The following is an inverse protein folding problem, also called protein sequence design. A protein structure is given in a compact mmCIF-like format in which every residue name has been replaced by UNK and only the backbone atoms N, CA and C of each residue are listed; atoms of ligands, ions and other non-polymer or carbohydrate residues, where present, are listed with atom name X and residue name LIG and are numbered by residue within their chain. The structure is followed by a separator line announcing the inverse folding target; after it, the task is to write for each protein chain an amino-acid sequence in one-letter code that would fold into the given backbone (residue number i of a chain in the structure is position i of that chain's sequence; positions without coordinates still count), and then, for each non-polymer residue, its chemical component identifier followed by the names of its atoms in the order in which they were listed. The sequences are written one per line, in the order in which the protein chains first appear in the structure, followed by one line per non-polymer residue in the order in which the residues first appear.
data_IF_046621976763
#
_entry.id   IF_046621976763
#
_cell.length_a   1.000
_cell.length_b   1.000
_cell.length_c   1.000
_cell.angle_alpha   90.00
_cell.angle_beta   90.00
_cell.angle_gamma   90.00
#
_symmetry.space_group_name_H-M   'P 1'
#
loop_
_entity.id
_entity.type
_entity.pdbx_description
1 polymer ?
#
# COMPACT_ATOMS: atom_id res chain seq x y z
N UNK A 1 -1.00 -10.85 -14.99
CA UNK A 1 -0.97 -11.93 -14.26
C UNK A 1 -2.33 -11.13 -12.99
N UNK A 2 -3.03 -11.61 -11.97
CA UNK A 2 -3.97 -11.10 -11.25
C UNK A 2 -2.93 -11.08 -10.00
N UNK A 3 -3.54 -11.04 -8.51
CA UNK A 3 -2.84 -11.12 -7.38
C UNK A 3 -2.30 -12.30 -7.25
N UNK A 4 -1.79 -12.79 -5.90
CA UNK A 4 -0.82 -12.17 -5.30
C UNK A 4 0.04 -11.10 -6.33
N UNK A 5 0.23 -9.70 -6.15
CA UNK A 5 1.66 -8.89 -6.59
C UNK A 5 2.68 -9.11 -5.52
N UNK A 6 3.93 -9.21 -6.57
CA UNK A 6 5.03 -8.91 -5.77
C UNK A 6 5.40 -7.63 -5.80
N UNK A 7 5.56 -7.44 -4.33
CA UNK A 7 5.91 -6.22 -3.29
C UNK A 7 7.01 -5.88 -2.69
N UNK A 8 8.12 -5.34 -3.06
CA UNK A 8 9.27 -4.70 -2.12
C UNK A 8 9.36 -3.45 -1.74
N UNK A 9 10.36 -3.50 -0.97
CA UNK A 9 10.60 -2.23 -0.61
C UNK A 9 11.64 -1.54 -0.89
N UNK A 10 11.93 -0.50 -0.56
CA UNK A 10 12.85 0.41 -1.18
C UNK A 10 14.18 0.32 0.16
N UNK A 11 15.14 0.86 0.35
CA UNK A 11 15.97 0.84 1.53
C UNK A 11 15.38 1.57 2.57
N UNK A 12 14.43 2.80 2.23
CA UNK A 12 14.30 4.13 2.98
C UNK A 12 13.05 3.08 3.68
N UNK A 13 12.09 2.82 2.67
CA UNK A 13 11.24 1.97 3.40
C UNK A 13 10.91 0.83 4.59
N UNK A 14 12.58 0.01 3.95
CA UNK A 14 12.84 -1.05 4.98
C UNK A 14 13.26 -0.06 5.72
N UNK A 15 14.37 0.43 6.25
CA UNK A 15 14.45 1.40 7.48
C UNK A 15 13.27 1.92 8.56
N UNK A 16 12.64 2.75 7.73
CA UNK A 16 11.34 3.20 8.76
C UNK A 16 10.29 2.27 8.82
N UNK A 17 10.30 0.56 8.43
CA UNK A 17 9.54 -0.12 8.84
C UNK A 17 10.17 -0.89 9.93
N UNK A 18 11.64 -0.46 10.22
CA UNK A 18 12.11 -1.49 11.04
C UNK A 18 12.99 -0.66 11.73
N UNK A 19 12.44 0.76 12.06
CA UNK A 19 12.09 1.57 12.98
C UNK A 19 10.83 1.48 14.13
N UNK A 20 9.87 1.37 13.50
CA UNK A 20 8.73 0.95 14.07
C UNK A 20 8.67 0.20 15.16
N UNK A 21 7.64 0.22 15.94
CA UNK A 21 7.35 -0.65 17.05
C UNK A 21 6.66 -1.73 16.57
N UNK A 22 6.50 -3.14 17.19
CA UNK A 22 6.79 -4.15 16.49
C UNK A 22 4.86 -4.32 16.83
N UNK A 23 3.82 -3.89 17.57
CA UNK A 23 2.33 -3.62 16.93
C UNK A 23 2.64 -3.33 15.85
N UNK A 24 3.12 -1.60 15.92
CA UNK A 24 3.04 -0.95 14.32
C UNK A 24 3.21 -1.77 13.51
N UNK A 25 4.48 -2.69 13.37
CA UNK A 25 5.32 -3.18 12.26
C UNK A 25 3.90 -4.49 11.54
N UNK A 26 3.09 -5.39 12.92
CA UNK A 26 2.11 -5.98 12.63
C UNK A 26 1.59 -5.59 11.92
N UNK A 27 0.95 -3.97 12.17
CA UNK A 27 -0.65 -3.61 11.34
C UNK A 27 0.02 -3.63 9.96
N UNK A 28 1.26 -2.55 9.61
CA UNK A 28 1.61 -2.33 8.57
C UNK A 28 2.01 -3.73 7.64
N UNK A 29 2.66 -5.19 8.12
CA UNK A 29 2.73 -5.97 6.85
C UNK A 29 1.10 -6.62 6.62
N UNK A 30 -0.31 -6.66 7.95
CA UNK A 30 -1.33 -6.64 7.66
C UNK A 30 -1.44 -6.10 6.59
N UNK A 31 -1.87 -4.69 6.50
CA UNK A 31 -2.14 -3.75 5.41
C UNK A 31 -1.70 -4.10 3.94
N UNK A 32 -0.25 -4.50 4.35
CA UNK A 32 1.05 -4.66 3.10
C UNK A 32 -0.18 -6.22 1.91
N UNK A 33 -0.47 -7.03 3.36
CA UNK A 33 -0.92 -8.31 3.08
C UNK A 33 -2.54 -8.39 2.08
N UNK A 34 -3.19 -7.21 2.75
CA UNK A 34 -4.33 -7.15 2.07
C UNK A 34 -4.14 -6.56 0.23
N UNK A 35 -3.50 -5.07 0.60
CA UNK A 35 -2.96 -4.76 -0.39
C UNK A 35 -2.19 -5.80 -1.51
N UNK A 36 -1.63 -6.37 -1.03
CA UNK A 36 -0.61 -7.53 -2.36
C UNK A 36 -1.84 -8.42 -2.73
N UNK A 37 -3.07 -8.63 -2.00
CA UNK A 37 -4.40 -9.56 -2.95
C UNK A 37 -5.05 -8.83 -3.21
N UNK A 38 -5.16 -7.54 -3.52
CA UNK A 38 -6.31 -6.84 -4.28
C UNK A 38 -6.49 -7.00 -5.31
N UNK A 39 -7.93 -6.86 -5.91
CA UNK A 39 -7.52 -6.99 -7.37
C UNK A 39 -7.22 -5.95 -8.19
N UNK A 40 -7.08 -4.89 -8.14
CA UNK A 40 -6.56 -3.64 -8.55
C UNK A 40 -5.95 -2.35 -7.16
N UNK A 41 -4.68 -2.92 -7.40
CA UNK A 41 -3.83 -2.09 -6.70
C UNK A 41 -3.89 -0.46 -6.76
N UNK A 42 -4.40 -0.15 -7.83
CA UNK A 42 -4.41 1.46 -8.31
C UNK A 42 -5.56 2.31 -7.04
N UNK A 43 -7.19 1.43 -7.20
CA UNK A 43 -8.11 2.21 -6.39
C UNK A 43 -8.69 2.90 -7.44
N UNK A 44 -8.56 2.72 -8.15
CA UNK A 44 -9.16 4.23 -9.34
C UNK A 44 -10.50 4.27 -9.46
N UNK A 45 -11.63 3.57 -8.38
CA UNK A 45 -12.92 3.49 -8.90
C UNK A 45 -13.42 4.16 -7.36
N UNK A 46 -14.89 4.70 -7.66
CA UNK A 46 -15.91 4.87 -6.84
C UNK A 46 -16.21 3.31 -6.34
N UNK A 47 -15.77 3.22 -5.07
CA UNK A 47 -15.85 1.96 -4.65
C UNK A 47 -14.25 0.99 -4.25
N UNK A 48 -13.59 1.01 -5.45
CA UNK A 48 -12.04 0.16 -5.25
C UNK A 48 -11.29 0.15 -3.82
N UNK A 49 -11.64 1.07 -2.78
CA UNK A 49 -11.54 0.67 -1.51
C UNK A 49 -12.17 -0.33 -0.91
N UNK A 50 -13.54 -0.45 -1.32
CA UNK A 50 -14.44 -1.42 -0.60
C UNK A 50 -14.60 -3.02 -0.50
N UNK A 51 -13.03 -3.42 -1.01
CA UNK A 51 -12.47 -4.63 -0.64
C UNK A 51 -11.38 -4.47 0.08
N UNK A 52 -11.41 -3.39 1.02
CA UNK A 52 -10.07 -3.47 2.01
C UNK A 52 -11.10 -3.42 3.60
N UNK A 53 -10.26 -3.90 4.53
CA UNK A 53 -10.74 -4.08 5.55
C UNK A 53 -11.47 -2.91 6.13
N UNK A 54 -12.27 -2.98 7.02
CA UNK A 54 -12.92 -1.48 7.92
C UNK A 54 -11.53 -1.25 8.61
N UNK A 55 -11.18 -0.20 8.69
CA UNK A 55 -9.93 0.87 9.00
C UNK A 55 -8.97 0.85 8.21
N UNK A 56 -8.93 0.72 7.09
CA UNK A 56 -8.05 1.04 5.78
C UNK A 56 -8.54 1.47 4.86
N UNK A 57 -7.92 2.25 4.20
CA UNK A 57 -8.64 3.36 2.93
C UNK A 57 -7.17 3.57 2.01
N UNK A 58 -7.74 3.53 0.97
CA UNK A 58 -6.70 3.98 -0.10
C UNK A 58 -6.63 4.99 -1.02
N UNK A 59 -5.45 6.09 -1.75
CA UNK A 59 -5.70 7.43 -1.79
C UNK A 59 -4.75 8.02 -2.76
N UNK A 60 -5.06 8.13 -3.77
CA UNK A 60 -3.81 8.62 -5.18
C UNK A 60 -3.01 10.14 -4.22
N UNK A 61 -1.92 9.46 -3.75
CA UNK A 61 -1.04 10.93 -3.93
C UNK A 61 -1.31 12.25 -4.25
N UNK A 62 -1.71 12.15 -5.71
CA UNK A 62 -1.91 12.97 -6.67
C UNK A 62 -3.09 12.56 -7.39
N UNK A 63 -4.42 13.36 -6.74
CA UNK A 63 -5.51 13.07 -7.53
C UNK A 63 -5.52 13.35 -9.60
N UNK A 64 -4.48 14.37 -9.19
CA UNK A 64 -4.46 15.04 -11.19
C UNK A 64 -4.17 13.50 -12.06
N UNK A 65 -3.10 12.24 -10.95
CA UNK A 65 -2.94 11.16 -11.45
C UNK A 65 -2.80 10.18 -10.80
N UNK A 66 -4.37 9.32 -10.71
CA UNK A 66 -5.02 8.24 -10.48
C UNK A 66 -3.81 6.80 -10.79
N UNK A 67 -3.02 7.05 -11.63
CA UNK A 67 -1.68 5.93 -11.80
C UNK A 67 -0.91 6.21 -10.99
N UNK A 68 -0.53 7.54 -10.23
CA UNK A 68 0.67 7.46 -9.82
C UNK A 68 0.68 6.64 -8.50
N UNK A 69 1.40 7.64 -7.56
CA UNK A 69 1.52 6.64 -6.05
C UNK A 69 0.49 6.93 -5.56
N UNK A 70 0.32 6.25 -4.44
CA UNK A 70 -0.97 6.01 -3.64
C UNK A 70 -0.26 5.67 -1.97
N UNK A 71 -1.26 5.94 -1.35
CA UNK A 71 -1.09 6.31 0.55
C UNK A 71 -2.25 4.90 0.54
N UNK A 72 -1.92 4.09 1.46
CA UNK A 72 -2.79 2.88 1.80
C UNK A 72 -2.61 3.70 3.29
N UNK A 73 -3.76 4.01 4.25
CA UNK A 73 -4.35 4.10 5.49
C UNK A 73 -4.70 2.75 5.75
N UNK A 74 -4.14 2.57 7.18
CA UNK A 74 -4.31 1.54 8.54
C UNK A 74 -4.62 1.72 9.37
N UNK A 75 -5.60 1.28 10.70
CA UNK A 75 -5.64 1.61 11.87
C UNK A 75 -6.39 2.42 12.08
N UNK A 76 -7.44 2.98 11.12
CA UNK A 76 -8.03 4.15 11.11
C UNK A 76 -7.20 5.42 11.18
N UNK A 77 -6.48 5.58 9.90
CA UNK A 77 -5.15 6.62 9.85
C UNK A 77 -4.27 6.57 10.68
N UNK A 78 -3.56 5.91 11.68
CA UNK A 78 -2.77 6.02 12.26
C UNK A 78 -1.48 5.32 11.95
N UNK A 79 -1.60 4.58 10.95
CA UNK A 79 -0.53 4.00 9.97
C UNK A 79 -1.28 4.41 9.04
N UNK A 80 0.22 4.57 8.08
CA UNK A 80 0.02 4.90 6.21
C UNK A 80 1.30 4.40 5.80
N UNK A 81 1.28 3.62 4.55
CA UNK A 81 2.58 3.64 3.70
C UNK A 81 2.14 3.65 2.45
N UNK A 82 3.38 4.71 1.88
CA UNK A 82 3.45 5.26 0.38
C UNK A 82 4.09 3.81 -0.45
N UNK A 83 3.27 3.69 -2.14
CA UNK A 83 3.71 2.80 -2.69
C UNK A 83 3.50 3.43 -4.24
N UNK A 84 3.85 2.37 -5.33
CA UNK A 84 3.31 2.74 -6.60
C UNK A 84 3.14 1.13 -7.05
N UNK A 85 2.61 1.60 -8.04
CA UNK A 85 1.98 0.15 -8.98
C UNK A 85 2.62 0.21 -10.37
N UNK A 86 3.46 -1.22 -10.85
CA UNK A 86 3.92 -0.91 -12.06
C UNK A 86 3.44 -2.03 -12.72
N UNK A 87 2.34 -1.66 -13.34
CA UNK A 87 1.91 -2.80 -14.61
C UNK A 87 2.23 -3.14 -15.68
N UNK A 88 3.25 -2.32 -15.81
CA UNK A 88 3.90 -2.56 -17.47
C UNK A 88 4.75 -3.64 -17.70
N UNK A 89 4.84 -4.13 -17.09
CA UNK A 89 6.20 -5.98 -16.91
C UNK A 89 5.19 -6.50 -16.96
N UNK A 90 6.71 -7.55 -17.65
CA UNK A 90 5.48 -8.89 -17.50
C UNK A 90 5.56 -9.86 -16.39
N UNK A 91 6.12 -8.99 -15.19
CA UNK A 91 5.71 -9.57 -13.20
C UNK A 91 5.49 -8.33 -12.93
N UNK A 92 4.43 -7.54 -12.61
CA UNK A 92 3.40 -6.67 -12.06
C UNK A 92 4.20 -6.62 -11.00
N UNK A 93 4.29 -4.77 -10.08
CA UNK A 93 5.06 -5.17 -8.67
C UNK A 93 4.73 -3.73 -8.50
N UNK A 94 4.50 -3.93 -6.54
CA UNK A 94 4.00 -3.17 -5.79
C UNK A 94 5.68 -2.61 -5.06
N UNK A 95 5.93 -1.52 -5.29
CA UNK A 95 7.15 -0.83 -4.94
C UNK A 95 6.49 0.12 -3.47
N UNK A 96 7.09 -0.39 -2.48
CA UNK A 96 6.75 0.77 -0.92
C UNK A 96 8.02 1.54 -1.39
N UNK A 97 7.30 2.89 -1.29
CA UNK A 97 9.02 3.69 -1.41
C UNK A 97 8.75 4.25 0.24
N UNK A 98 7.89 4.54 1.05
CA UNK A 98 7.72 5.03 2.70
C UNK A 98 6.66 4.65 3.73
N UNK A 99 6.70 4.39 5.13
CA UNK A 99 6.00 4.23 5.71
C UNK A 99 5.99 4.93 6.95
N UNK A 100 4.80 4.74 7.60
CA UNK A 100 4.69 6.05 8.95
C UNK A 100 3.95 5.17 10.17
N UNK A 101 4.23 5.51 11.52
CA UNK A 101 2.98 5.36 12.51
C UNK A 101 2.98 6.09 13.54
N UNK A 102 1.83 6.61 14.06
CA UNK A 102 2.15 7.43 15.05
C UNK A 102 0.94 6.89 16.13
#
# INVERSE_FOLDING_TARGET
MGPPWQADWTTEAELNRNALPDDARALLHAARAELVTAPDPYFRGIDADRDLPAGMSVEPVQSTRPAGQHVLYFDHGRGWLRYSFVSRVTDPQIVIDECFWQ
#
